data_IF_574347597502
#
_entry.id   IF_574347597502
#
_cell.length_a   1.000
_cell.length_b   1.000
_cell.length_c   1.000
_cell.angle_alpha   90.00
_cell.angle_beta   90.00
_cell.angle_gamma   90.00
#
_symmetry.space_group_name_H-M   'P 1'
#
loop_
_entity.id
_entity.type
_entity.pdbx_description
1 polymer ?
#
# COMPACT_ATOMS: atom_id res chain seq x y z
N UNK A 1 6.05 -8.29 -2.71
CA UNK A 1 6.30 -9.57 -1.60
C UNK A 1 7.22 -9.96 -2.14
N UNK A 2 8.09 -10.83 -3.41
CA UNK A 2 8.93 -11.43 -3.70
C UNK A 2 10.49 -10.68 -3.99
N UNK A 3 10.08 -9.78 -4.18
CA UNK A 3 11.40 -8.90 -4.99
C UNK A 3 12.20 -8.34 -3.99
N UNK A 4 11.44 -8.02 -2.80
CA UNK A 4 12.54 -8.41 -1.33
C UNK A 4 13.12 -9.13 -0.57
N UNK A 5 13.01 -10.20 -0.83
CA UNK A 5 13.47 -11.33 -0.39
C UNK A 5 14.71 -11.70 -1.41
N UNK A 6 14.89 -11.36 -2.47
CA UNK A 6 15.60 -12.35 -3.09
C UNK A 6 16.53 -11.10 -4.10
N UNK A 7 17.90 -11.65 -4.12
CA UNK A 7 19.03 -10.86 -4.48
C UNK A 7 18.66 -10.38 -5.99
N UNK A 8 19.50 -9.33 -6.39
CA UNK A 8 18.20 -8.56 -7.76
C UNK A 8 18.68 -9.89 -8.79
N UNK A 9 20.40 -10.33 -9.35
CA UNK A 9 20.05 -11.61 -10.24
C UNK A 9 19.62 -12.32 -10.11
N UNK A 10 18.89 -13.00 -8.75
CA UNK A 10 18.00 -14.29 -8.39
C UNK A 10 16.28 -13.51 -8.87
N UNK A 11 16.45 -12.43 -8.70
CA UNK A 11 14.91 -11.42 -9.10
C UNK A 11 15.01 -11.32 -10.55
N UNK A 12 15.64 -11.33 -11.55
CA UNK A 12 15.98 -10.78 -12.86
C UNK A 12 15.90 -12.50 -13.20
N UNK A 13 16.47 -13.59 -12.83
CA UNK A 13 16.17 -14.88 -13.48
C UNK A 13 14.88 -15.82 -12.97
N UNK A 14 14.08 -15.29 -12.08
CA UNK A 14 12.34 -15.27 -11.72
C UNK A 14 11.69 -14.95 -12.46
N UNK A 15 11.78 -13.36 -13.05
CA UNK A 15 10.89 -12.91 -13.88
C UNK A 15 11.27 -13.53 -14.87
N UNK A 16 12.63 -13.84 -15.61
CA UNK A 16 12.45 -14.61 -16.61
C UNK A 16 11.68 -15.84 -16.78
N UNK A 17 11.59 -16.69 -15.77
CA UNK A 17 11.26 -18.07 -15.79
C UNK A 17 9.62 -17.54 -15.61
N UNK A 18 9.03 -16.70 -15.48
CA UNK A 18 7.67 -16.29 -15.44
C UNK A 18 7.40 -16.14 -16.60
N UNK A 19 8.05 -16.06 -17.75
CA UNK A 19 7.83 -15.89 -18.96
C UNK A 19 7.82 -14.00 -19.23
N UNK A 20 8.53 -13.38 -18.60
CA UNK A 20 8.78 -11.95 -18.72
C UNK A 20 10.66 -11.82 -20.30
N UNK A 21 10.18 -10.80 -20.92
CA UNK A 21 10.96 -11.05 -21.88
C UNK A 21 12.09 -9.87 -21.22
N UNK A 22 13.27 -9.49 -21.97
CA UNK A 22 14.21 -8.46 -21.54
C UNK A 22 13.71 -7.20 -21.49
N UNK A 23 12.95 -6.96 -21.99
CA UNK A 23 12.44 -5.54 -22.50
C UNK A 23 10.93 -5.57 -21.25
N UNK A 24 10.22 -6.14 -21.33
CA UNK A 24 9.02 -6.23 -20.03
C UNK A 24 10.01 -6.05 -18.47
N UNK A 25 11.31 -6.50 -18.38
CA UNK A 25 11.54 -6.84 -17.53
C UNK A 25 12.01 -5.67 -16.81
N UNK A 26 13.02 -4.88 -17.83
CA UNK A 26 13.75 -3.35 -18.23
C UNK A 26 12.72 -2.43 -17.64
N UNK A 27 11.01 -2.44 -18.31
CA UNK A 27 10.09 -1.95 -18.28
C UNK A 27 9.17 -1.88 -16.84
N UNK A 28 8.95 -2.85 -16.32
CA UNK A 28 9.07 -3.36 -14.85
C UNK A 28 9.85 -2.56 -14.13
N UNK A 29 11.24 -2.35 -14.02
CA UNK A 29 11.85 -2.20 -12.99
C UNK A 29 12.25 -0.61 -13.40
N UNK A 30 11.67 0.31 -14.42
CA UNK A 30 11.31 1.58 -14.63
C UNK A 30 10.44 2.13 -13.49
N UNK A 31 9.21 1.17 -14.03
CA UNK A 31 7.59 1.12 -12.96
C UNK A 31 8.04 1.16 -11.53
N UNK A 32 8.74 0.15 -11.26
CA UNK A 32 8.64 -0.26 -9.84
C UNK A 32 9.63 1.26 -9.10
N UNK A 33 10.19 2.22 -10.02
CA UNK A 33 11.34 2.87 -9.48
C UNK A 33 10.53 4.27 -9.70
N UNK A 34 9.80 4.35 -10.41
CA UNK A 34 8.81 5.53 -10.52
C UNK A 34 8.13 5.86 -8.83
N UNK A 35 8.47 7.16 -8.62
CA UNK A 35 7.83 7.43 -7.51
C UNK A 35 6.25 8.55 -7.66
N UNK A 36 6.43 8.67 -9.17
CA UNK A 36 5.21 10.02 -8.80
C UNK A 36 4.68 9.67 -10.13
N UNK A 37 3.40 8.69 -9.84
CA UNK A 37 2.76 8.08 -11.37
C UNK A 37 1.27 8.92 -11.08
N UNK A 38 1.73 10.30 -10.30
CA UNK A 38 0.48 11.24 -10.67
C UNK A 38 0.37 11.88 -11.95
N UNK A 39 -1.00 11.61 -12.78
CA UNK A 39 -1.24 12.18 -13.97
C UNK A 39 -1.13 10.87 -14.81
N UNK A 40 -0.85 9.81 -14.99
CA UNK A 40 -1.11 7.84 -15.42
C UNK A 40 -1.96 7.83 -15.25
N UNK A 41 -2.79 7.90 -14.12
CA UNK A 41 -4.11 7.24 -13.65
C UNK A 41 -5.10 8.24 -13.22
N UNK A 42 -6.16 8.77 -14.12
CA UNK A 42 -7.07 9.90 -13.65
C UNK A 42 -7.64 9.94 -12.18
N UNK A 43 -7.51 8.27 -11.55
CA UNK A 43 -7.60 8.33 -10.58
C UNK A 43 -7.20 8.79 -9.05
N UNK A 44 -5.55 8.26 -9.40
CA UNK A 44 -4.48 8.71 -8.59
C UNK A 44 -4.70 10.13 -8.45
N UNK A 45 -4.56 10.60 -9.79
CA UNK A 45 -4.87 12.11 -9.93
C UNK A 45 -6.02 12.68 -9.37
N UNK A 46 -6.46 12.00 -9.28
CA UNK A 46 -7.90 12.74 -8.45
C UNK A 46 -7.86 12.80 -6.66
N UNK A 47 -7.12 11.31 -6.15
CA UNK A 47 -6.83 11.43 -5.24
C UNK A 47 -5.70 11.83 -4.39
N UNK A 48 -4.57 12.26 -5.06
CA UNK A 48 -3.42 13.36 -4.71
C UNK A 48 -3.91 14.71 -4.83
N UNK A 49 -4.97 15.36 -5.89
CA UNK A 49 -5.50 16.43 -5.79
C UNK A 49 -6.76 16.83 -4.54
N UNK A 50 -7.32 15.66 -4.07
CA UNK A 50 -7.92 15.48 -3.10
C UNK A 50 -7.12 15.61 -1.49
N UNK A 51 -6.32 14.69 -1.60
CA UNK A 51 -5.36 14.91 -0.24
C UNK A 51 -4.40 16.29 -0.09
N UNK A 52 -4.26 17.18 -0.88
CA UNK A 52 -3.48 18.71 -1.20
C UNK A 52 -4.69 19.16 -0.93
N UNK A 53 -6.21 19.25 -1.09
CA UNK A 53 -7.20 20.40 -0.57
C UNK A 53 -7.34 19.70 0.61
N UNK A 54 -7.12 18.52 0.96
CA UNK A 54 -7.13 18.37 2.40
C UNK A 54 -5.99 19.06 3.21
N UNK A 55 -5.10 19.97 2.64
CA UNK A 55 -3.53 19.64 3.32
C UNK A 55 -2.93 18.40 4.12
N UNK A 56 -3.24 17.20 3.85
CA UNK A 56 -2.79 15.61 4.10
C UNK A 56 -1.61 15.29 3.47
N UNK A 57 -1.45 15.67 2.10
CA UNK A 57 -0.88 15.28 0.80
C UNK A 57 1.00 15.30 1.56
N UNK A 58 1.43 16.10 2.32
CA UNK A 58 2.73 15.70 3.35
C UNK A 58 2.69 14.12 3.99
N UNK A 59 1.80 13.38 3.75
CA UNK A 59 1.98 12.17 4.63
C UNK A 59 1.77 11.52 3.94
N UNK A 60 1.61 11.78 2.64
CA UNK A 60 1.10 10.14 1.30
C UNK A 60 1.97 10.30 0.51
N UNK A 61 2.67 9.43 0.29
CA UNK A 61 3.56 9.12 -1.14
C UNK A 61 3.38 7.71 -2.01
N UNK A 62 3.30 7.84 -3.65
CA UNK A 62 2.87 6.77 -4.42
C UNK A 62 4.09 6.11 -4.31
N UNK A 63 3.75 4.61 -4.20
CA UNK A 63 4.71 3.45 -4.11
C UNK A 63 4.35 2.34 -5.12
N UNK A 64 4.43 1.87 -6.28
CA UNK A 64 3.70 1.04 -7.21
C UNK A 64 4.66 -0.25 -6.75
N UNK A 65 4.67 -0.75 -5.61
CA UNK A 65 5.16 -1.64 -4.94
C UNK A 65 4.82 -1.98 -4.01
N UNK A 66 3.47 -1.71 -3.38
CA UNK A 66 2.34 -1.80 -2.34
C UNK A 66 1.19 -2.49 -3.04
N UNK A 67 1.01 -3.72 -2.81
CA UNK A 67 0.24 -4.92 -3.25
C UNK A 67 -0.39 -5.33 -2.00
N UNK A 68 -1.29 -5.73 -1.94
CA UNK A 68 -2.13 -5.94 -0.72
C UNK A 68 -2.37 -8.03 -1.51
N UNK A 69 -2.22 -8.51 -0.11
CA UNK A 69 -2.28 -9.98 -0.70
C UNK A 69 -3.93 -10.59 -0.24
N UNK A 70 -4.73 -9.79 -0.28
CA UNK A 70 -6.37 -10.14 -0.15
C UNK A 70 -6.91 -9.67 -1.50
N UNK A 71 -7.38 -10.72 -2.44
CA UNK A 71 -7.82 -10.33 -3.89
C UNK A 71 -9.20 -9.85 -3.81
N UNK A 72 -9.93 -9.67 -2.68
CA UNK A 72 -10.79 -8.77 -2.70
C UNK A 72 -10.63 -7.19 -3.32
N UNK A 73 -9.59 -6.48 -3.44
CA UNK A 73 -9.14 -5.18 -3.57
C UNK A 73 -9.13 -5.17 -5.37
N UNK A 74 -10.19 -4.25 -5.51
CA UNK A 74 -10.50 -3.85 -6.84
C UNK A 74 -10.42 -2.35 -7.71
N UNK A 75 -9.05 -2.03 -6.93
CA UNK A 75 -8.71 -0.37 -6.81
C UNK A 75 -7.21 0.02 -6.11
N UNK A 76 -7.49 1.45 -5.59
CA UNK A 76 -6.00 1.80 -4.74
C UNK A 76 -6.56 1.10 -3.53
N UNK A 77 -5.14 1.01 -3.13
CA UNK A 77 -4.71 0.26 -2.04
C UNK A 77 -4.30 0.91 -1.35
N UNK A 78 -4.06 1.01 0.14
CA UNK A 78 -2.73 2.24 0.98
C UNK A 78 -2.44 1.27 2.18
N UNK A 79 -1.41 2.07 2.60
CA UNK A 79 -0.62 0.91 3.85
C UNK A 79 -0.27 2.46 4.79
N UNK A 80 0.00 2.21 6.04
CA UNK A 80 0.50 3.40 6.79
C UNK A 80 1.57 2.68 7.73
N UNK A 81 2.40 3.49 7.78
CA UNK A 81 4.41 3.08 7.80
C UNK A 81 4.71 4.00 9.34
N UNK A 82 5.18 3.46 10.25
CA UNK A 82 6.17 4.40 10.86
C UNK A 82 7.13 5.38 9.98
N UNK A 83 7.78 6.36 10.64
CA UNK A 83 8.80 7.01 9.50
C UNK A 83 9.85 7.14 9.65
N UNK A 84 10.02 6.03 10.07
CA UNK A 84 11.60 5.27 10.33
C UNK A 84 11.73 3.88 9.87
N UNK A 85 10.48 2.94 9.08
CA UNK A 85 10.40 1.83 8.34
C UNK A 85 10.98 0.75 9.33
N UNK A 86 10.79 1.16 10.74
CA UNK A 86 11.60 0.63 11.70
C UNK A 86 10.41 -1.09 11.99
N UNK A 87 9.06 -0.95 11.50
CA UNK A 87 8.25 -1.60 11.87
C UNK A 87 7.66 -2.32 10.77
N UNK A 88 6.60 -3.47 11.32
CA UNK A 88 5.76 -3.37 9.83
C UNK A 88 4.14 -2.39 9.87
N UNK A 89 4.01 -2.80 8.49
CA UNK A 89 2.80 -1.83 8.46
C UNK A 89 1.77 -1.71 9.98
N UNK A 90 1.34 -0.27 9.98
CA UNK A 90 0.94 0.10 11.41
C UNK A 90 -1.34 -0.76 10.85
N UNK A 91 -1.04 0.35 9.60
CA UNK A 91 -2.57 0.06 9.47
C UNK A 91 -2.35 -0.98 7.74
N UNK A 92 -3.68 -0.83 7.05
CA UNK A 92 -3.51 -1.66 5.74
C UNK A 92 -5.03 -1.48 5.15
N UNK A 93 -5.03 -0.77 3.84
CA UNK A 93 -6.95 -0.63 3.41
C UNK A 93 -6.43 -0.48 2.36
N UNK A 94 -8.13 -0.34 1.48
CA UNK A 94 -8.07 0.01 0.16
C UNK A 94 -9.88 -0.56 -0.30
N UNK A 95 -9.89 0.10 -1.52
CA UNK A 95 -11.31 -0.04 -2.62
C UNK A 95 -11.28 -1.46 -3.00
N UNK A 96 -12.91 -1.97 -2.68
CA UNK A 96 -13.08 -3.49 -2.90
C UNK A 96 -14.56 -2.78 -3.54
N UNK A 97 -15.05 -3.36 -4.67
CA UNK A 97 -16.07 -3.02 -5.43
C UNK A 97 -17.20 -4.15 -5.49
N UNK A 98 -16.52 -5.71 -4.63
CA UNK A 98 -17.15 -6.82 -4.73
C UNK A 98 -17.15 -7.46 -3.86
N UNK A 99 -16.94 -6.91 -3.02
CA UNK A 99 -16.71 -8.10 -1.62
C UNK A 99 -18.04 -8.12 -0.95
N UNK A 100 -18.76 -7.67 -0.95
CA UNK A 100 -20.31 -8.02 -0.72
C UNK A 100 -20.60 -8.84 -1.84
N UNK A 101 -20.57 -8.99 -3.17
CA UNK A 101 -21.15 -9.78 -4.00
C UNK A 101 -20.59 -11.02 -3.74
N UNK A 102 -19.13 -11.19 -3.47
CA UNK A 102 -18.66 -12.57 -3.57
C UNK A 102 -19.03 -13.11 -2.22
N UNK A 103 -19.93 -12.71 -1.07
CA UNK A 103 -20.35 -13.33 0.01
C UNK A 103 -22.35 -13.49 -0.17
N UNK A 104 -22.70 -13.45 -1.51
CA UNK A 104 -23.88 -13.85 -2.08
C UNK A 104 -24.82 -12.78 -1.65
N UNK A 105 -24.27 -11.02 -1.32
CA UNK A 105 -25.38 -9.53 -1.42
C UNK A 105 -24.87 -9.36 -2.64
N UNK A 106 -26.03 -8.22 -3.10
CA UNK A 106 -25.45 -7.02 -3.82
C UNK A 106 -24.22 -6.46 -4.29
N UNK A 107 -23.82 -6.50 -5.08
CA UNK A 107 -22.98 -5.45 -5.79
C UNK A 107 -22.55 -4.10 -5.04
N UNK A 108 -21.57 -3.58 -3.63
CA UNK A 108 -21.89 -2.57 -3.26
C UNK A 108 -20.33 -2.17 -3.24
N UNK A 109 -19.99 -0.85 -3.82
CA UNK A 109 -18.34 -0.75 -3.39
C UNK A 109 -18.17 -0.28 -2.33
N UNK A 110 -17.14 -0.24 -1.28
CA UNK A 110 -16.71 0.39 -0.46
C UNK A 110 -15.33 0.03 -0.26
N UNK A 111 -15.01 1.04 0.86
CA UNK A 111 -13.72 2.09 1.09
C UNK A 111 -13.14 1.48 2.33
N UNK A 112 -12.21 1.08 2.60
CA UNK A 112 -11.94 0.65 4.55
C UNK A 112 -10.34 0.27 4.77
N UNK A 113 -9.95 0.32 6.31
CA UNK A 113 -9.01 -0.44 6.15
C UNK A 113 -8.92 -0.77 7.81
N UNK A 114 -7.98 -1.84 8.37
CA UNK A 114 -8.00 -2.79 9.31
C UNK A 114 -6.87 -2.00 9.74
N UNK A 115 -6.60 -1.65 11.22
CA UNK A 115 -5.18 -1.45 11.93
C UNK A 115 -5.28 -2.19 13.34
N UNK A 116 -3.92 -3.16 13.27
CA UNK A 116 -3.55 -3.94 14.15
C UNK A 116 -3.52 -3.02 15.41
N UNK A 117 -3.66 -3.86 17.10
CA UNK A 117 -3.30 -2.78 18.00
C UNK A 117 -2.25 -3.24 18.75
N UNK A 118 -1.78 -4.24 18.19
CA UNK A 118 0.05 -4.48 18.91
C UNK A 118 0.76 -4.13 18.30
N UNK A 119 1.01 -3.43 16.67
CA UNK A 119 1.88 -2.57 15.73
C UNK A 119 1.81 -1.15 16.63
N UNK A 120 0.27 -0.67 16.75
CA UNK A 120 0.98 0.65 17.28
C UNK A 120 0.75 1.15 18.37
N UNK A 121 0.59 0.03 19.14
CA UNK A 121 1.28 0.03 20.64
C UNK A 121 2.52 0.18 20.73
N UNK A 122 3.67 -0.90 20.00
CA UNK A 122 5.18 -0.91 19.66
C UNK A 122 5.24 0.53 19.24
N UNK A 123 5.06 1.08 18.09
CA UNK A 123 5.23 2.60 17.66
C UNK A 123 5.08 3.67 18.72
N UNK A 124 3.82 3.44 19.57
CA UNK A 124 3.67 4.10 20.46
C UNK A 124 4.74 4.58 21.62
N UNK A 125 5.05 3.16 22.26
CA UNK A 125 6.50 2.88 22.97
C UNK A 125 7.78 3.52 22.42
N UNK A 126 7.44 2.77 21.07
CA UNK A 126 9.29 3.69 20.79
C UNK A 126 9.46 5.00 20.80
N UNK A 127 8.38 5.63 20.16
CA UNK A 127 8.13 6.97 19.73
C UNK A 127 7.91 7.92 21.36
N UNK A 128 7.44 7.20 22.55
CA UNK A 128 7.54 7.47 23.81
C UNK A 128 5.99 8.52 23.66
N UNK A 129 5.15 7.96 23.42
CA UNK A 129 3.84 8.50 22.98
C UNK A 129 2.69 7.90 23.67
N UNK A 130 2.56 7.20 24.00
CA UNK A 130 1.78 6.48 24.92
C UNK A 130 1.17 7.12 25.72
N UNK A 131 -0.07 7.70 25.88
CA UNK A 131 -0.64 8.87 26.71
C UNK A 131 -0.96 8.00 27.97
N UNK A 132 -0.74 8.90 29.45
CA UNK A 132 -1.30 8.77 30.40
C UNK A 132 -2.39 8.53 30.59
N UNK A 133 -3.02 7.26 30.92
CA UNK A 133 -4.20 6.89 31.32
C UNK A 133 -4.97 7.33 32.64
N UNK A 134 -5.43 8.41 32.56
CA UNK A 134 -5.89 8.63 34.34
C UNK A 134 -6.82 8.12 34.25
N UNK A 135 -7.30 7.49 35.22
CA UNK A 135 -8.39 6.34 35.64
C UNK A 135 -9.25 7.73 35.90
N UNK A 136 -10.60 7.86 34.94
CA UNK A 136 -11.36 8.78 35.63
C UNK A 136 -12.75 8.27 36.38
#
# INVERSE_FOLDING_TARGET
>A
DKKEKMKPAEWTNWLAEIGLNKLQIKDLEGILKDKDFSGESENLTRIFSTLKDLGVDDWVEFDPKVVRGLDYYTGVVFEAWDTKDEFRAILGGGKYNNLVEIVGGPRLPGVGFAAGDVVIEEVLKEYKKIPLLSPT
#
